data_IF_110004951576
#
_entry.id   IF_110004951576
#
_cell.length_a   1.000
_cell.length_b   1.000
_cell.length_c   1.000
_cell.angle_alpha   90.00
_cell.angle_beta   90.00
_cell.angle_gamma   90.00
#
_symmetry.space_group_name_H-M   'P 1'
#
loop_
_entity.id
_entity.type
_entity.pdbx_description
1 polymer ?
#
# COMPACT_ATOMS: atom_id res chain seq x y z
N UNK A 1 -47.05 -9.59 -23.83
CA UNK A 1 -46.57 -9.92 -23.14
C UNK A 1 -45.31 -9.61 -22.41
N UNK A 2 -45.14 -8.66 -21.24
CA UNK A 2 -44.42 -8.09 -20.94
C UNK A 2 -42.89 -9.18 -20.15
N UNK A 3 -41.79 -9.32 -20.67
CA UNK A 3 -41.00 -10.56 -20.70
C UNK A 3 -39.89 -9.29 -19.41
N UNK A 4 -40.22 -9.55 -17.79
CA UNK A 4 -39.43 -8.47 -16.61
C UNK A 4 -37.80 -10.15 -16.42
N UNK A 5 -36.63 -9.32 -17.41
CA UNK A 5 -35.57 -10.28 -17.09
C UNK A 5 -35.13 -9.86 -15.90
N UNK A 6 -34.98 -10.60 -15.09
CA UNK A 6 -34.12 -10.77 -13.42
C UNK A 6 -32.83 -10.83 -13.79
N UNK A 7 -32.18 -9.82 -13.07
CA UNK A 7 -30.34 -9.49 -13.05
C UNK A 7 -30.31 -10.47 -11.97
N UNK A 8 -29.36 -11.55 -12.24
CA UNK A 8 -28.62 -11.83 -10.65
C UNK A 8 -27.83 -11.02 -10.35
N UNK A 9 -28.10 -10.51 -8.89
CA UNK A 9 -27.14 -9.55 -7.98
C UNK A 9 -25.84 -10.68 -7.76
N UNK A 10 -24.52 -10.66 -8.50
CA UNK A 10 -23.43 -11.31 -7.63
C UNK A 10 -22.65 -10.31 -7.00
N UNK A 11 -22.94 -9.83 -5.41
CA UNK A 11 -21.98 -9.33 -4.71
C UNK A 11 -21.68 -10.33 -3.46
N UNK A 12 -20.52 -11.37 -4.55
CA UNK A 12 -20.15 -11.91 -3.15
C UNK A 12 -18.19 -11.28 -2.92
N UNK A 13 -18.40 -10.53 -1.98
CA UNK A 13 -17.18 -9.77 -1.22
C UNK A 13 -16.18 -11.32 -0.93
N UNK A 14 -15.11 -11.10 -1.05
CA UNK A 14 -14.36 -12.55 -0.80
C UNK A 14 -13.45 -11.67 0.45
N UNK A 15 -13.68 -11.29 1.43
CA UNK A 15 -12.90 -10.56 2.43
C UNK A 15 -12.41 -12.00 2.81
N UNK A 16 -11.53 -13.18 2.38
CA UNK A 16 -10.85 -14.29 3.29
C UNK A 16 -10.18 -13.28 4.26
N UNK A 17 -10.23 -13.83 5.62
CA UNK A 17 -9.47 -12.91 6.70
C UNK A 17 -9.01 -14.62 7.48
N UNK A 18 -7.68 -14.85 7.03
CA UNK A 18 -7.13 -16.08 7.67
C UNK A 18 -7.38 -15.65 9.56
N UNK A 19 -8.55 -16.62 9.79
CA UNK A 19 -8.29 -16.58 11.26
C UNK A 19 -6.99 -17.27 11.74
N UNK A 20 -6.34 -17.05 12.52
CA UNK A 20 -4.98 -17.36 13.01
C UNK A 20 -5.98 -17.84 14.72
N UNK A 21 -5.75 -19.01 14.87
CA UNK A 21 -6.42 -19.50 16.09
C UNK A 21 -5.96 -19.23 17.46
N UNK A 22 -5.85 -18.23 17.58
CA UNK A 22 -5.91 -17.74 19.45
C UNK A 22 -5.78 -19.06 20.54
N UNK A 23 -4.47 -18.71 20.97
CA UNK A 23 -4.76 -19.85 22.17
C UNK A 23 -4.96 -18.79 22.89
N UNK A 24 -6.26 -18.93 23.93
CA UNK A 24 -6.03 -18.17 25.54
C UNK A 24 -6.07 -19.40 26.46
N UNK A 25 -5.42 -19.11 26.96
CA UNK A 25 -4.90 -20.38 28.10
C UNK A 25 -3.63 -19.97 29.06
N UNK A 26 -4.75 -19.04 29.81
CA UNK A 26 -4.12 -18.93 31.91
C UNK A 26 -2.62 -18.28 32.24
N UNK A 27 -2.62 -17.34 33.39
CA UNK A 27 -1.10 -17.52 33.89
C UNK A 27 -1.64 -18.38 35.46
N UNK A 28 -0.75 -18.57 36.00
CA UNK A 28 -0.74 -18.95 36.92
C UNK A 28 0.65 -20.00 37.28
N UNK A 29 1.71 -20.48 38.02
CA UNK A 29 2.11 -20.49 39.32
C UNK A 29 3.29 -20.76 39.44
N UNK A 30 4.15 -19.79 40.61
CA UNK A 30 5.58 -20.18 41.27
C UNK A 30 6.35 -21.17 41.27
N UNK A 31 7.35 -21.91 40.58
CA UNK A 31 8.48 -22.73 41.55
C UNK A 31 9.51 -21.92 41.21
N UNK A 32 10.20 -21.90 42.65
CA UNK A 32 11.54 -21.47 42.33
C UNK A 32 12.48 -22.78 42.60
N UNK A 33 13.54 -22.35 41.46
CA UNK A 33 14.43 -23.34 41.09
C UNK A 33 16.05 -22.57 40.80
N UNK A 34 16.58 -22.14 42.01
CA UNK A 34 17.89 -22.11 41.73
C UNK A 34 19.02 -23.15 41.34
N UNK A 35 19.52 -22.98 40.16
CA UNK A 35 20.56 -23.63 39.45
C UNK A 35 21.87 -22.42 38.75
N UNK A 36 22.63 -22.19 39.56
CA UNK A 36 23.93 -21.26 39.13
C UNK A 36 24.41 -22.71 38.91
N UNK A 37 24.65 -23.20 37.46
CA UNK A 37 25.92 -23.33 36.75
C UNK A 37 25.86 -23.96 35.25
N UNK A 38 26.62 -23.35 34.19
CA UNK A 38 27.14 -23.56 33.47
C UNK A 38 26.88 -24.75 32.65
N UNK A 39 26.79 -24.44 31.29
CA UNK A 39 27.90 -24.69 30.30
C UNK A 39 27.06 -24.60 28.72
N UNK A 40 27.33 -23.33 28.39
CA UNK A 40 28.19 -23.18 26.67
C UNK A 40 27.84 -24.48 26.20
N UNK A 41 26.76 -24.75 24.86
CA UNK A 41 27.00 -25.49 24.25
C UNK A 41 25.73 -25.79 23.20
N UNK A 42 24.77 -24.84 23.21
CA UNK A 42 23.07 -25.04 22.84
C UNK A 42 22.43 -24.17 21.96
N UNK A 43 23.54 -23.53 20.91
CA UNK A 43 22.59 -22.75 19.93
C UNK A 43 22.95 -21.94 19.17
N UNK A 44 23.99 -23.05 18.07
CA UNK A 44 24.68 -22.99 17.00
C UNK A 44 23.32 -22.58 16.01
N UNK A 45 22.50 -22.08 16.05
CA UNK A 45 21.90 -21.73 14.99
C UNK A 45 20.82 -19.99 15.29
N UNK A 46 21.84 -19.21 16.34
CA UNK A 46 21.26 -17.86 16.11
C UNK A 46 20.93 -17.52 15.06
N UNK A 47 19.64 -17.06 14.93
CA UNK A 47 18.66 -16.17 13.57
C UNK A 47 18.96 -15.04 14.53
N UNK A 48 19.65 -14.26 14.30
CA UNK A 48 19.65 -12.74 14.43
C UNK A 48 18.58 -11.98 14.50
N UNK A 49 17.43 -11.84 14.99
CA UNK A 49 16.20 -11.13 14.96
C UNK A 49 16.71 -9.72 14.85
N UNK A 50 17.08 -9.12 13.53
CA UNK A 50 17.35 -7.76 13.34
C UNK A 50 15.68 -7.12 13.37
N UNK A 51 15.59 -6.41 14.79
CA UNK A 51 14.37 -5.83 14.38
C UNK A 51 14.70 -4.46 13.16
N UNK A 52 13.80 -4.35 12.96
CA UNK A 52 13.28 -3.36 11.81
C UNK A 52 13.19 -2.00 13.09
N UNK A 53 14.39 -1.85 13.54
CA UNK A 53 14.48 -0.74 14.60
C UNK A 53 14.02 0.86 14.06
N UNK A 54 13.39 0.95 13.26
CA UNK A 54 12.30 2.02 12.59
C UNK A 54 11.82 1.40 11.45
N UNK A 55 9.72 1.43 11.81
CA UNK A 55 9.21 1.22 10.48
C UNK A 55 9.62 1.76 8.98
N UNK A 56 10.24 1.43 8.61
CA UNK A 56 11.06 2.27 7.64
C UNK A 56 9.68 2.41 6.45
N UNK A 57 9.93 3.61 6.28
CA UNK A 57 8.27 4.21 5.22
C UNK A 57 8.82 3.75 3.63
N UNK A 58 8.43 2.12 3.47
CA UNK A 58 8.65 1.63 2.57
C UNK A 58 8.36 2.12 0.99
N UNK A 59 7.30 2.81 1.53
CA UNK A 59 6.23 3.63 0.41
C UNK A 59 7.05 4.29 -0.48
N UNK A 60 8.29 5.30 -0.17
CA UNK A 60 8.98 6.26 -0.29
C UNK A 60 10.03 5.46 -1.94
N UNK A 61 10.14 4.69 -1.75
CA UNK A 61 11.07 3.76 -2.26
C UNK A 61 9.87 2.99 -3.58
N UNK A 62 9.00 3.10 -3.46
CA UNK A 62 7.91 2.55 -4.43
C UNK A 62 7.93 2.92 -5.52
N UNK A 63 7.55 2.39 -6.65
CA UNK A 63 7.60 3.08 -8.48
C UNK A 63 6.16 2.59 -8.73
N UNK A 64 5.29 3.28 -9.76
CA UNK A 64 4.42 2.43 -10.13
C UNK A 64 4.87 1.37 -11.22
N UNK A 65 3.58 0.73 -11.31
CA UNK A 65 3.66 -0.62 -11.83
C UNK A 65 4.71 -0.36 -13.52
N UNK A 66 3.39 0.74 -13.89
CA UNK A 66 4.04 1.88 -15.52
C UNK A 66 5.65 1.92 -15.53
N UNK A 67 5.87 2.02 -15.02
CA UNK A 67 7.50 2.89 -14.49
C UNK A 67 8.04 1.03 -14.74
N UNK A 68 7.86 0.17 -14.02
CA UNK A 68 8.45 -1.00 -14.13
C UNK A 68 8.23 -1.93 -15.27
N UNK A 69 7.18 -2.07 -15.66
CA UNK A 69 6.87 -2.47 -16.69
C UNK A 69 6.89 -1.78 -18.33
N UNK A 70 7.07 -1.94 -18.87
CA UNK A 70 7.67 -1.17 -20.32
C UNK A 70 6.51 -2.02 -21.19
N UNK A 71 5.83 -3.24 -21.05
CA UNK A 71 4.82 -3.56 -21.81
C UNK A 71 3.82 -2.95 -21.57
N UNK A 72 3.17 -2.93 -20.25
CA UNK A 72 2.55 -2.16 -18.97
C UNK A 72 1.83 -0.71 -20.07
N UNK A 73 3.01 -0.01 -19.69
CA UNK A 73 3.49 1.34 -20.31
C UNK A 73 2.53 1.93 -21.59
N UNK A 74 3.63 0.51 -22.56
CA UNK A 74 3.19 0.82 -23.96
C UNK A 74 1.79 0.34 -23.86
N UNK A 75 1.23 -0.49 -23.85
CA UNK A 75 -0.39 -0.46 -23.70
C UNK A 75 -1.45 0.63 -23.54
N UNK A 76 -0.98 0.78 -22.29
CA UNK A 76 -1.73 2.47 -21.74
C UNK A 76 -1.56 3.51 -22.48
N UNK A 77 -0.45 3.82 -23.24
CA UNK A 77 -0.14 4.62 -24.57
C UNK A 77 -1.08 4.32 -25.28
N UNK A 78 -1.12 3.16 -26.19
CA UNK A 78 -2.31 2.72 -26.95
C UNK A 78 -3.44 2.96 -26.96
N UNK A 79 -3.90 2.59 -25.59
CA UNK A 79 -5.35 2.56 -25.22
C UNK A 79 -5.44 4.17 -25.07
N UNK A 80 -4.64 4.75 -24.65
CA UNK A 80 -4.74 6.11 -24.26
C UNK A 80 -4.67 6.94 -25.76
N UNK A 81 -3.98 6.26 -26.64
CA UNK A 81 -4.30 7.27 -28.56
C UNK A 81 -5.44 6.79 -28.26
N UNK A 82 -5.89 5.40 -28.62
CA UNK A 82 -7.32 5.52 -29.71
C UNK A 82 -8.63 5.96 -28.70
N UNK A 83 -8.32 6.06 -27.53
CA UNK A 83 -9.33 6.71 -26.81
C UNK A 83 -9.72 8.26 -27.04
N UNK A 84 -9.00 8.55 -26.69
CA UNK A 84 -9.11 10.02 -27.16
C UNK A 84 -9.43 10.62 -28.75
N UNK A 85 -9.50 9.66 -29.75
CA UNK A 85 -9.89 9.75 -30.98
C UNK A 85 -11.00 9.37 -31.03
N UNK A 86 -12.09 8.84 -30.03
CA UNK A 86 -13.06 8.57 -29.98
C UNK A 86 -13.74 9.19 -29.28
N UNK A 87 -13.21 10.19 -27.94
CA UNK A 87 -13.50 11.09 -26.70
C UNK A 87 -14.34 12.01 -27.17
N UNK A 88 -15.79 11.82 -27.35
CA UNK A 88 -17.11 13.06 -27.60
C UNK A 88 -17.64 13.36 -26.45
N UNK A 89 -17.14 12.94 -25.06
CA UNK A 89 -17.66 13.81 -24.06
C UNK A 89 -16.72 14.90 -23.33
N UNK A 90 -17.30 15.73 -22.72
CA UNK A 90 -16.81 17.00 -21.90
C UNK A 90 -15.52 16.60 -20.87
N UNK A 91 -14.30 17.08 -20.69
CA UNK A 91 -13.59 16.39 -19.81
C UNK A 91 -13.87 17.07 -18.81
N UNK A 92 -14.02 16.35 -17.62
CA UNK A 92 -14.35 16.47 -16.31
C UNK A 92 -13.14 17.97 -15.64
N UNK A 93 -13.24 17.96 -14.58
CA UNK A 93 -12.39 18.82 -13.63
C UNK A 93 -11.20 17.71 -13.66
N UNK A 94 -11.86 16.88 -12.77
CA UNK A 94 -10.41 15.44 -12.46
C UNK A 94 -9.64 14.56 -13.47
N UNK A 95 -10.23 14.58 -15.04
CA UNK A 95 -9.40 14.61 -15.93
C UNK A 95 -8.70 15.96 -16.34
N UNK A 96 -8.89 17.31 -16.48
CA UNK A 96 -7.80 18.19 -16.23
C UNK A 96 -6.90 18.26 -15.21
N UNK A 97 -6.78 18.13 -13.71
CA UNK A 97 -5.51 17.49 -12.71
C UNK A 97 -4.85 16.36 -13.19
N UNK A 98 -5.24 15.38 -13.53
CA UNK A 98 -4.57 14.07 -13.96
C UNK A 98 -4.33 14.54 -15.11
N UNK A 99 -4.45 15.25 -16.01
CA UNK A 99 -3.39 15.60 -16.77
C UNK A 99 -2.15 16.34 -17.50
N UNK A 100 -2.74 17.05 -16.11
CA UNK A 100 -1.71 18.44 -15.79
C UNK A 100 -0.46 17.63 -14.72
N UNK A 101 -0.63 16.25 -13.78
CA UNK A 101 -0.28 15.65 -13.20
C UNK A 101 0.67 14.59 -13.74
N UNK A 102 0.21 14.16 -15.25
CA UNK A 102 0.70 13.08 -15.87
C UNK A 102 1.57 13.74 -16.80
N UNK A 103 0.98 14.62 -17.12
CA UNK A 103 1.95 15.08 -18.88
C UNK A 103 2.80 16.18 -18.52
N UNK A 104 2.69 17.60 -17.89
CA UNK A 104 2.80 18.56 -17.56
C UNK A 104 3.68 18.76 -16.45
N UNK A 105 3.68 18.08 -15.29
CA UNK A 105 4.25 17.65 -14.19
C UNK A 105 5.31 16.68 -14.31
N UNK A 106 4.47 15.31 -15.24
CA UNK A 106 5.54 13.83 -14.57
C UNK A 106 5.55 13.61 -13.52
N UNK A 107 4.17 13.96 -12.56
CA UNK A 107 4.13 12.96 -10.67
C UNK A 107 3.33 12.37 -10.79
N UNK A 108 3.68 10.66 -10.41
CA UNK A 108 3.31 10.05 -10.16
C UNK A 108 2.85 9.71 -8.51
N UNK A 109 1.59 8.64 -8.27
CA UNK A 109 1.39 8.88 -6.91
C UNK A 109 2.36 8.63 -5.85
N UNK A 110 3.54 7.70 -5.84
CA UNK A 110 4.38 7.71 -5.19
C UNK A 110 5.42 8.94 -4.97
N UNK A 111 6.13 9.45 -5.73
CA UNK A 111 6.58 10.52 -6.23
C UNK A 111 5.92 11.86 -5.42
N UNK A 112 4.65 12.09 -5.48
CA UNK A 112 3.11 12.67 -4.68
C UNK A 112 3.46 12.74 -3.15
N UNK A 113 3.40 11.60 -2.91
CA UNK A 113 3.45 11.09 -1.52
C UNK A 113 4.67 11.38 -1.02
N UNK A 114 5.77 11.45 -1.46
CA UNK A 114 7.30 11.53 -1.17
C UNK A 114 7.64 12.74 -1.11
N UNK A 115 6.76 13.62 -1.76
CA UNK A 115 7.07 15.30 -1.81
C UNK A 115 6.16 15.57 -0.41
N UNK A 116 4.80 15.10 -0.29
CA UNK A 116 4.34 16.41 1.03
C UNK A 116 4.75 15.59 2.06
N UNK A 117 5.54 14.56 2.06
CA UNK A 117 6.10 13.85 3.65
C UNK A 117 7.42 14.65 3.56
N UNK A 118 7.65 15.45 3.14
CA UNK A 118 9.15 16.18 2.96
C UNK A 118 9.05 16.93 4.14
N UNK A 119 10.27 17.14 5.45
CA UNK A 119 10.28 17.95 5.97
C UNK A 119 9.82 17.74 7.97
N UNK A 120 9.67 18.17 8.89
CA UNK A 120 9.49 18.01 9.77
C UNK A 120 7.65 18.04 10.17
N UNK A 121 7.66 17.48 11.18
CA UNK A 121 6.00 17.49 11.63
C UNK A 121 5.66 18.70 11.77
N UNK A 122 6.40 18.96 12.21
CA UNK A 122 6.11 21.08 12.99
C UNK A 122 5.60 21.20 11.21
N UNK A 123 6.68 21.66 10.45
CA UNK A 123 6.51 22.53 9.15
C UNK A 123 5.22 21.55 8.07
N UNK A 124 4.34 20.70 8.67
CA UNK A 124 3.68 20.36 7.95
C UNK A 124 1.92 20.72 8.23
N UNK A 125 2.57 20.97 9.36
CA UNK A 125 0.97 21.04 10.39
C UNK A 125 0.99 22.79 9.96
N UNK A 126 2.10 23.43 10.15
CA UNK A 126 2.18 24.85 9.82
C UNK A 126 1.60 25.61 8.58
N UNK A 127 1.63 24.49 7.86
CA UNK A 127 1.79 24.51 6.23
C UNK A 127 0.47 24.19 6.14
N UNK A 128 -0.47 23.16 6.82
CA UNK A 128 -1.70 22.79 6.66
C UNK A 128 -2.60 23.89 7.38
N UNK A 129 -2.21 24.47 8.38
CA UNK A 129 -2.61 25.50 9.24
C UNK A 129 -3.24 26.72 8.43
N UNK A 130 -2.27 26.67 7.64
CA UNK A 130 -2.05 28.10 6.66
C UNK A 130 -2.67 28.41 5.41
N UNK A 131 -2.82 27.04 4.84
CA UNK A 131 -3.99 26.94 3.70
C UNK A 131 -5.63 27.41 3.61
#
# INVERSE_FOLDING_TARGET
>A
VLQAQQHPNNHTNNNHYTEHPGEYGNPMEDEESDEEENNSSRNGRGVELLTNEYASRHEENRTTATTKDLNMKRKLEEERKCLRQQQKKAETREDKIYRENIFDQGIDKYQTLKKIRQGTVKRRIDEFEAM
#
